data_IF_980643540516
#
_entry.id   IF_980643540516
#
_cell.length_a   1.000
_cell.length_b   1.000
_cell.length_c   1.000
_cell.angle_alpha   90.00
_cell.angle_beta   90.00
_cell.angle_gamma   90.00
#
_symmetry.space_group_name_H-M   'P 1'
#
loop_
_entity.id
_entity.type
_entity.pdbx_description
1 polymer ?
#
# COMPACT_ATOMS: atom_id res chain seq x y z
N UNK A 1 5.11 7.17 30.35
CA UNK A 1 6.07 8.44 29.54
C UNK A 1 6.00 8.36 28.54
N UNK A 2 5.67 9.46 27.96
CA UNK A 2 5.72 10.05 26.38
C UNK A 2 7.19 9.63 25.70
N UNK A 3 6.82 9.44 24.54
CA UNK A 3 7.73 8.70 23.54
C UNK A 3 9.06 9.75 23.62
N UNK A 4 10.05 9.20 23.41
CA UNK A 4 11.15 10.61 23.28
C UNK A 4 12.06 10.17 22.16
N UNK A 5 12.85 10.57 21.51
CA UNK A 5 14.00 10.26 20.22
C UNK A 5 14.66 8.93 21.21
N UNK A 6 14.94 9.05 21.87
CA UNK A 6 16.14 8.05 22.70
C UNK A 6 15.60 6.67 22.28
N UNK A 7 14.17 6.74 22.50
CA UNK A 7 13.74 5.04 22.89
C UNK A 7 13.39 4.75 21.25
N UNK A 8 14.15 5.81 19.67
CA UNK A 8 13.86 5.06 18.44
C UNK A 8 15.54 5.34 18.14
N UNK A 9 16.58 5.78 19.13
CA UNK A 9 17.94 5.66 18.57
C UNK A 9 18.79 4.39 17.93
N UNK A 10 18.36 3.25 18.05
CA UNK A 10 18.52 2.34 17.14
C UNK A 10 17.80 1.85 16.17
N UNK A 11 17.07 2.63 15.74
CA UNK A 11 15.71 2.03 15.08
C UNK A 11 16.09 2.08 13.58
N UNK A 12 16.55 1.60 12.74
CA UNK A 12 17.41 2.17 11.20
C UNK A 12 16.18 1.81 10.14
N UNK A 13 14.91 1.05 10.51
CA UNK A 13 14.22 0.93 9.67
C UNK A 13 12.69 1.03 9.92
N UNK A 14 11.61 1.29 8.94
CA UNK A 14 10.38 2.21 9.10
C UNK A 14 9.59 1.32 10.14
N UNK A 15 9.62 -0.54 9.86
CA UNK A 15 9.30 -1.50 11.02
C UNK A 15 9.84 -1.26 12.28
N UNK A 16 10.95 -1.18 12.45
CA UNK A 16 11.72 -1.35 13.56
C UNK A 16 11.27 0.33 14.25
N UNK A 17 10.99 1.43 13.84
CA UNK A 17 10.95 2.44 14.13
C UNK A 17 9.54 2.34 14.78
N UNK A 18 8.11 2.14 13.84
CA UNK A 18 7.41 1.74 14.13
C UNK A 18 7.20 0.91 15.73
N UNK A 19 7.92 -0.31 15.54
CA UNK A 19 7.54 -1.05 16.74
C UNK A 19 7.99 -0.29 18.10
N UNK A 20 9.15 0.16 17.94
CA UNK A 20 9.41 1.24 19.15
C UNK A 20 8.50 2.01 19.98
N UNK A 21 7.63 2.64 18.35
CA UNK A 21 6.59 3.41 18.92
C UNK A 21 5.45 2.72 19.51
N UNK A 22 5.05 1.88 19.25
CA UNK A 22 3.71 1.00 19.63
C UNK A 22 4.46 0.69 21.16
N UNK A 23 5.70 0.52 21.36
CA UNK A 23 6.26 0.18 22.59
C UNK A 23 5.95 1.23 24.19
N UNK A 24 6.70 2.23 23.76
CA UNK A 24 5.98 3.30 23.99
C UNK A 24 5.04 3.68 24.37
N UNK A 25 3.91 3.87 23.35
CA UNK A 25 2.53 4.17 23.03
C UNK A 25 2.04 3.33 23.58
N UNK A 26 1.64 2.25 24.02
CA UNK A 26 1.04 0.93 23.90
C UNK A 26 -0.97 1.40 23.93
N UNK A 27 -1.29 2.16 24.19
CA UNK A 27 -2.47 2.68 23.90
C UNK A 27 -2.66 3.97 22.51
N UNK A 28 -1.86 3.85 22.19
CA UNK A 28 -2.14 4.56 20.69
C UNK A 28 -3.14 4.59 20.30
N UNK A 29 -4.32 5.59 19.88
CA UNK A 29 -5.51 5.67 19.08
C UNK A 29 -5.47 5.39 18.10
N UNK A 30 -6.53 4.93 17.25
CA UNK A 30 -6.91 5.53 16.18
C UNK A 30 -7.86 6.52 15.90
N UNK A 31 -8.09 7.84 14.78
CA UNK A 31 -6.70 7.36 14.02
C UNK A 31 -5.42 7.97 14.59
N UNK A 32 -4.45 7.66 14.31
CA UNK A 32 -2.95 8.15 15.40
C UNK A 32 -2.79 9.37 15.54
N UNK A 33 -2.99 10.18 16.58
CA UNK A 33 -2.70 11.85 17.01
C UNK A 33 -1.54 12.45 15.81
N UNK A 34 -0.77 11.98 14.49
CA UNK A 34 0.51 11.84 14.11
C UNK A 34 1.07 13.35 14.21
N UNK A 35 0.32 14.43 14.95
CA UNK A 35 0.86 16.09 14.69
C UNK A 35 1.41 15.85 16.04
N UNK A 36 0.95 15.25 17.35
CA UNK A 36 1.55 14.99 18.58
C UNK A 36 2.45 14.34 19.23
N UNK A 37 2.75 13.41 18.36
CA UNK A 37 3.62 12.48 17.90
C UNK A 37 4.81 13.13 17.46
N UNK A 38 5.03 13.58 16.47
CA UNK A 38 5.26 14.93 15.59
C UNK A 38 6.02 15.85 16.57
N UNK A 39 5.29 16.49 17.08
CA UNK A 39 5.58 17.29 18.63
C UNK A 39 6.30 16.88 19.43
N UNK A 40 6.21 15.13 20.21
CA UNK A 40 7.07 14.84 21.28
C UNK A 40 8.49 13.98 20.49
N UNK A 41 8.64 13.69 19.18
CA UNK A 41 9.84 13.25 18.53
C UNK A 41 10.97 14.57 18.27
N UNK A 42 10.69 15.70 18.13
CA UNK A 42 11.14 16.78 18.29
C UNK A 42 10.68 17.69 16.59
N UNK A 43 9.55 17.35 16.52
CA UNK A 43 9.38 18.64 15.36
C UNK A 43 8.58 19.86 16.01
N UNK A 44 9.55 20.79 15.93
CA UNK A 44 8.73 22.40 16.51
C UNK A 44 7.70 22.55 15.91
N UNK A 45 7.37 22.83 14.78
CA UNK A 45 6.71 23.40 14.10
C UNK A 45 6.15 22.50 12.81
N UNK A 46 4.57 22.51 12.60
CA UNK A 46 3.95 21.62 11.06
C UNK A 46 3.43 22.98 10.35
N UNK A 47 4.18 23.54 9.63
CA UNK A 47 3.65 25.33 8.60
C UNK A 47 3.19 24.39 7.13
N UNK A 48 1.68 25.13 7.32
CA UNK A 48 1.47 24.94 6.02
C UNK A 48 1.78 25.88 5.24
N UNK A 49 1.59 25.36 3.87
CA UNK A 49 2.14 26.15 2.30
C UNK A 49 1.22 25.87 1.06
N UNK A 50 1.55 26.36 0.19
CA UNK A 50 0.83 26.52 -1.19
C UNK A 50 1.94 27.12 -2.02
N UNK A 51 2.04 26.01 -2.84
CA UNK A 51 3.36 25.91 -3.98
C UNK A 51 2.60 24.18 -4.96
N UNK A 52 3.15 24.52 -5.97
CA UNK A 52 3.21 23.34 -6.75
C UNK A 52 4.32 22.81 -7.08
N UNK A 53 5.37 22.85 -6.21
CA UNK A 53 7.05 22.58 -6.64
C UNK A 53 6.69 21.05 -6.37
N UNK A 54 6.31 21.57 -4.48
CA UNK A 54 6.66 19.62 -3.55
C UNK A 54 5.06 19.55 -3.22
N UNK A 55 5.29 18.51 -2.47
CA UNK A 55 3.27 18.32 -1.36
C UNK A 55 4.15 18.71 -0.37
N UNK A 56 5.55 18.36 0.08
CA UNK A 56 5.64 17.78 1.44
C UNK A 56 7.07 18.47 1.36
N UNK A 57 7.80 18.56 2.56
CA UNK A 57 9.04 18.84 3.28
C UNK A 57 9.63 19.01 4.60
N UNK A 58 10.77 18.81 4.64
CA UNK A 58 11.48 18.94 6.20
C UNK A 58 12.47 19.83 6.26
N UNK A 59 12.44 20.67 6.91
CA UNK A 59 13.44 21.67 7.58
C UNK A 59 14.14 21.29 8.73
N UNK A 60 15.59 21.00 8.76
CA UNK A 60 15.92 20.44 10.15
C UNK A 60 17.77 20.73 9.65
N UNK A 61 18.30 20.96 11.17
CA UNK A 61 19.64 21.13 11.10
C UNK A 61 20.71 19.80 10.70
N UNK A 62 21.80 19.98 10.43
CA UNK A 62 22.50 19.23 10.34
C UNK A 62 22.70 18.33 11.53
N UNK A 63 22.59 18.17 12.79
CA UNK A 63 22.52 17.37 14.15
C UNK A 63 21.07 16.57 13.79
N UNK A 64 19.88 16.93 13.00
CA UNK A 64 18.38 16.77 13.69
C UNK A 64 17.89 17.39 14.62
N UNK A 65 18.49 18.19 15.84
CA UNK A 65 18.33 19.00 16.89
C UNK A 65 16.57 19.01 17.12
N UNK A 66 16.16 19.40 15.69
CA UNK A 66 14.57 19.65 15.60
C UNK A 66 14.27 20.24 14.26
N UNK A 67 12.84 19.70 13.79
CA UNK A 67 12.42 20.27 12.74
C UNK A 67 11.56 20.86 12.43
N UNK A 68 11.24 21.15 11.44
CA UNK A 68 9.86 21.74 10.87
C UNK A 68 9.15 20.64 9.62
N UNK A 69 8.14 20.56 9.82
CA UNK A 69 7.48 20.23 8.68
C UNK A 69 6.78 21.28 8.04
N UNK A 70 6.86 21.09 6.80
CA UNK A 70 5.92 21.99 5.39
C UNK A 70 5.01 20.57 4.54
N UNK A 71 3.54 21.05 4.85
CA UNK A 71 2.78 20.61 4.16
C UNK A 71 1.66 21.36 3.61
N UNK A 72 1.58 20.89 2.63
CA UNK A 72 0.63 21.19 1.44
C UNK A 72 -1.06 21.59 2.28
N UNK A 73 -1.28 22.60 1.42
CA UNK A 73 -2.91 22.77 2.07
C UNK A 73 -3.54 21.83 1.14
N UNK A 74 -4.55 20.53 1.60
CA UNK A 74 -5.32 19.74 0.73
C UNK A 74 -6.03 19.12 2.19
N UNK A 75 -6.60 17.57 1.49
CA UNK A 75 -7.69 17.00 1.99
C UNK A 75 -6.69 16.18 3.42
N UNK A 76 -7.35 16.03 4.34
CA UNK A 76 -6.58 15.95 5.67
C UNK A 76 -6.13 14.53 5.73
N UNK A 77 -6.81 13.86 4.90
CA UNK A 77 -6.06 12.48 4.89
C UNK A 77 -4.75 12.42 4.61
N UNK A 78 -4.51 13.33 3.18
CA UNK A 78 -3.25 13.77 2.28
C UNK A 78 -2.47 14.15 3.71
N UNK A 79 -2.37 15.15 3.69
CA UNK A 79 -2.13 16.02 4.67
C UNK A 79 -1.61 15.43 5.89
N UNK A 80 -2.05 14.40 6.39
CA UNK A 80 -1.37 13.62 7.69
C UNK A 80 -0.45 12.34 7.14
N UNK A 81 -0.76 11.92 5.68
CA UNK A 81 0.33 11.09 5.28
C UNK A 81 1.49 12.06 5.14
N UNK A 82 1.62 13.16 4.33
CA UNK A 82 2.61 14.14 4.11
C UNK A 82 3.17 13.80 5.22
N UNK A 83 2.49 14.63 6.60
CA UNK A 83 3.11 14.43 8.53
C UNK A 83 3.91 13.31 8.48
N UNK A 84 3.06 12.46 8.41
CA UNK A 84 3.63 11.27 8.81
C UNK A 84 5.11 10.67 7.95
N UNK A 85 4.83 10.90 6.65
CA UNK A 85 6.09 11.05 5.62
C UNK A 85 7.28 11.75 6.00
N UNK A 86 7.28 13.07 6.19
CA UNK A 86 8.36 13.86 6.71
C UNK A 86 8.83 13.87 8.27
N UNK A 87 8.10 13.07 9.23
CA UNK A 87 8.51 12.46 10.30
C UNK A 87 9.35 11.40 10.04
N UNK A 88 9.03 10.55 9.15
CA UNK A 88 9.94 9.28 8.79
C UNK A 88 11.26 9.51 8.42
N UNK A 89 11.29 10.80 7.42
CA UNK A 89 12.70 11.18 6.99
C UNK A 89 13.43 11.91 8.06
N UNK A 90 12.90 12.55 9.12
CA UNK A 90 13.51 13.10 10.14
C UNK A 90 13.99 11.93 11.19
N UNK A 91 13.74 11.28 11.47
CA UNK A 91 13.31 9.65 12.64
C UNK A 91 15.12 9.11 11.60
N UNK A 92 14.80 9.10 10.47
CA UNK A 92 16.06 8.07 10.00
C UNK A 92 17.29 8.73 9.72
N UNK A 93 18.45 8.45 10.88
CA UNK A 93 19.43 9.50 10.63
C UNK A 93 20.29 8.99 9.12
N UNK A 94 19.78 8.02 8.49
CA UNK A 94 20.59 7.75 7.15
C UNK A 94 19.67 8.52 5.73
N UNK A 95 18.65 9.47 6.23
CA UNK A 95 17.98 10.34 4.73
C UNK A 95 18.88 11.25 5.05
N UNK A 96 20.04 11.10 4.28
CA UNK A 96 20.79 12.86 3.95
C UNK A 96 19.67 13.34 2.91
N UNK A 97 19.65 14.51 3.18
CA UNK A 97 18.84 15.16 2.22
C UNK A 97 19.74 16.18 1.33
N UNK A 98 19.37 16.18 0.06
CA UNK A 98 20.43 16.64 -1.09
C UNK A 98 20.38 18.32 -1.15
N UNK A 99 19.69 19.03 -0.68
CA UNK A 99 20.26 20.60 -0.05
C UNK A 99 20.46 20.19 1.51
N UNK A 100 21.10 21.05 1.69
CA UNK A 100 21.65 21.58 3.33
C UNK A 100 20.43 21.87 3.95
N UNK A 101 20.30 20.27 5.15
CA UNK A 101 19.04 20.34 5.78
C UNK A 101 17.69 20.57 5.44
N UNK A 102 17.14 20.23 4.29
CA UNK A 102 16.10 20.54 3.16
C UNK A 102 15.68 19.13 2.58
N UNK A 103 14.89 18.27 2.79
CA UNK A 103 13.61 17.80 1.98
C UNK A 103 13.05 17.71 1.43
N UNK A 104 12.96 18.20 0.17
CA UNK A 104 11.15 18.35 -0.68
C UNK A 104 10.55 17.62 -1.58
N UNK A 105 9.67 16.41 -1.26
CA UNK A 105 8.88 15.74 -1.49
C UNK A 105 8.04 16.03 -2.63
N UNK A 106 7.88 15.14 -3.52
CA UNK A 106 7.20 15.89 -4.59
C UNK A 106 5.85 14.82 -4.38
N UNK A 107 4.49 14.85 -4.73
CA UNK A 107 3.48 13.90 -5.33
C UNK A 107 4.17 12.77 -5.79
N UNK A 108 4.86 12.95 -6.70
CA UNK A 108 5.36 11.39 -7.34
C UNK A 108 5.74 10.39 -6.23
N UNK A 109 6.76 11.47 -5.35
CA UNK A 109 7.76 10.55 -4.36
C UNK A 109 7.01 10.02 -3.42
N UNK A 110 5.47 10.57 -2.89
CA UNK A 110 4.56 10.16 -1.97
C UNK A 110 3.83 8.73 -2.06
N UNK A 111 4.16 8.55 -3.59
CA UNK A 111 3.23 7.57 -4.59
C UNK A 111 3.78 6.31 -4.96
N UNK A 112 5.45 6.85 -4.02
CA UNK A 112 6.45 5.58 -4.78
C UNK A 112 6.39 4.59 -4.52
N UNK A 113 6.66 3.29 -4.95
CA UNK A 113 6.40 1.57 -4.44
C UNK A 113 7.94 1.26 -4.54
N UNK A 114 8.70 1.80 -5.65
CA UNK A 114 10.02 1.23 -6.01
C UNK A 114 10.96 1.98 -5.95
N UNK A 115 12.67 1.16 -5.76
CA UNK A 115 13.26 2.26 -5.94
C UNK A 115 14.04 1.67 -7.69
N UNK A 116 14.80 2.30 -7.91
CA UNK A 116 15.91 2.13 -8.82
C UNK A 116 16.95 1.60 -8.40
N UNK A 117 17.44 0.40 -8.87
CA UNK A 117 19.03 -0.12 -8.09
C UNK A 117 20.09 1.25 -8.27
N UNK A 118 20.75 1.64 -6.93
CA UNK A 118 21.71 2.80 -7.05
C UNK A 118 21.22 4.27 -6.78
N UNK A 119 20.05 4.28 -6.35
CA UNK A 119 19.20 5.57 -6.08
C UNK A 119 18.88 5.56 -4.97
N UNK A 120 19.82 5.95 -3.94
CA UNK A 120 19.49 6.23 -3.02
C UNK A 120 18.02 7.47 -2.29
N UNK A 121 18.31 8.48 -3.29
CA UNK A 121 17.18 9.18 -2.72
C UNK A 121 15.34 8.62 -2.65
N UNK A 122 15.35 7.85 -4.06
CA UNK A 122 14.32 6.97 -4.00
C UNK A 122 14.10 5.90 -2.83
N UNK A 123 15.08 5.54 -2.35
CA UNK A 123 14.93 4.40 -1.39
C UNK A 123 14.98 5.15 -0.03
N UNK A 124 15.28 6.20 0.07
CA UNK A 124 14.48 6.92 1.50
C UNK A 124 13.07 7.66 1.14
N UNK A 125 12.89 7.62 -0.57
CA UNK A 125 11.64 8.13 -0.35
C UNK A 125 10.45 7.10 0.01
N UNK A 126 11.24 5.96 -0.77
CA UNK A 126 10.35 4.48 -0.04
C UNK A 126 9.84 4.08 0.98
N UNK A 127 11.50 3.93 1.92
CA UNK A 127 11.17 3.92 3.36
C UNK A 127 10.65 4.81 3.77
N UNK A 128 10.16 6.23 4.01
CA UNK A 128 9.56 7.12 4.55
C UNK A 128 8.27 6.80 4.38
N UNK A 129 7.81 6.63 2.99
CA UNK A 129 6.54 6.31 2.49
C UNK A 129 6.11 4.45 3.48
N UNK A 130 6.96 3.91 3.22
CA UNK A 130 6.51 2.38 4.14
C UNK A 130 6.93 3.23 5.86
N UNK A 131 7.30 3.98 6.05
CA UNK A 131 6.96 4.27 8.09
C UNK A 131 6.00 4.90 8.06
N UNK A 132 5.51 6.09 6.91
CA UNK A 132 4.23 6.71 6.80
C UNK A 132 2.86 6.06 6.84
N UNK A 133 2.94 4.70 5.70
CA UNK A 133 1.39 4.30 5.86
C UNK A 133 1.64 3.02 7.68
N UNK A 134 2.71 2.78 8.19
CA UNK A 134 2.93 1.86 9.47
C UNK A 134 2.48 2.48 10.24
N UNK A 135 3.32 3.47 10.19
CA UNK A 135 2.51 4.83 11.67
C UNK A 135 1.15 5.41 11.69
N UNK A 136 0.88 5.06 10.28
CA UNK A 136 -0.68 6.10 10.65
C UNK A 136 -1.69 4.66 10.36
N UNK A 137 -1.76 3.17 9.79
CA UNK A 137 -1.79 2.18 9.81
C UNK A 137 -1.32 1.15 11.05
N UNK A 138 -1.19 1.28 12.63
CA UNK A 138 -0.70 0.37 12.63
C UNK A 138 -0.65 -1.32 12.56
N UNK A 139 -0.12 -2.20 12.53
CA UNK A 139 -0.12 -3.90 12.11
C UNK A 139 -0.97 -4.25 12.87
N UNK A 140 -0.84 -3.92 13.92
CA UNK A 140 -1.27 -4.80 15.41
C UNK A 140 -2.84 -4.13 15.38
N UNK A 141 -3.27 -3.22 15.19
CA UNK A 141 -4.18 -2.22 15.50
C UNK A 141 -5.32 -2.74 14.05
N UNK A 142 -4.49 -2.25 12.92
CA UNK A 142 -4.80 -2.83 11.35
C UNK A 142 -5.47 -4.41 11.57
N UNK A 143 -4.33 -5.45 11.74
CA UNK A 143 -5.38 -6.74 11.96
C UNK A 143 -6.51 -6.81 13.19
N UNK A 144 -6.86 -6.10 14.20
CA UNK A 144 -7.37 -6.24 15.16
C UNK A 144 -9.39 -5.97 14.59
N UNK A 145 -8.88 -4.52 13.64
CA UNK A 145 -9.83 -3.83 12.91
C UNK A 145 -10.00 -4.75 11.61
N UNK A 146 -9.66 -5.82 11.09
CA UNK A 146 -9.92 -6.76 9.95
C UNK A 146 -10.36 -7.71 10.34
N UNK A 147 -10.69 -8.29 11.87
CA UNK A 147 -10.77 -9.62 12.57
C UNK A 147 -12.34 -10.17 11.97
N UNK A 148 -13.31 -8.96 11.52
CA UNK A 148 -14.68 -8.76 11.10
C UNK A 148 -14.55 -9.22 9.47
N UNK A 149 -13.88 -8.91 9.13
CA UNK A 149 -13.41 -9.09 7.45
C UNK A 149 -13.15 -10.27 6.55
N UNK A 150 -13.74 -11.31 6.99
CA UNK A 150 -13.37 -12.61 6.51
C UNK A 150 -13.66 -12.84 5.14
N UNK A 151 -14.08 -12.18 4.01
CA UNK A 151 -14.18 -12.15 2.62
C UNK A 151 -13.78 -11.16 2.49
N UNK A 152 -12.89 -11.15 0.75
CA UNK A 152 -12.40 -9.80 0.35
C UNK A 152 -13.59 -8.51 -0.23
N UNK A 153 -13.82 -7.64 0.42
CA UNK A 153 -14.37 -6.52 0.02
C UNK A 153 -13.80 -4.99 -0.23
N UNK A 154 -14.23 -4.62 -1.44
CA UNK A 154 -13.64 -3.23 -1.23
C UNK A 154 -14.32 -2.25 -0.58
N UNK A 155 -15.62 -2.31 0.36
CA UNK A 155 -16.02 -1.91 1.19
C UNK A 155 -15.07 -1.63 2.86
N UNK A 156 -14.67 -2.96 2.89
CA UNK A 156 -13.57 -2.65 3.66
C UNK A 156 -12.09 -2.03 3.97
N UNK A 157 -11.71 -1.53 2.81
CA UNK A 157 -11.04 -0.49 2.30
C UNK A 157 -11.67 0.85 2.15
N UNK A 158 -12.77 0.82 2.13
CA UNK A 158 -13.04 2.39 2.75
C UNK A 158 -13.49 2.60 4.19
N UNK A 159 -13.83 1.34 5.06
CA UNK A 159 -14.24 1.92 6.05
C UNK A 159 -13.17 2.02 7.12
N UNK A 160 -11.63 1.07 6.37
CA UNK A 160 -10.17 1.32 7.07
C UNK A 160 -9.93 2.61 6.97
N UNK A 161 -9.81 3.58 5.51
CA UNK A 161 -9.82 4.58 4.84
C UNK A 161 -10.31 5.44 5.84
N UNK A 162 -11.33 5.31 6.19
CA UNK A 162 -12.26 6.44 7.33
C UNK A 162 -11.48 6.06 8.68
N UNK A 163 -11.63 5.12 9.11
CA UNK A 163 -11.08 4.95 10.53
C UNK A 163 -9.70 5.01 10.81
N UNK A 164 -9.26 5.19 10.22
CA UNK A 164 -7.96 5.26 9.92
C UNK A 164 -7.22 6.52 10.18
N UNK A 165 -8.23 7.35 8.85
CA UNK A 165 -8.04 8.96 8.41
C UNK A 165 -7.09 8.67 7.28
N UNK A 166 -6.42 8.22 6.29
CA UNK A 166 -6.00 7.97 5.08
C UNK A 166 -6.44 7.77 4.04
N UNK A 167 -6.02 7.87 3.35
CA UNK A 167 -6.47 7.76 1.82
C UNK A 167 -6.66 6.57 1.31
N UNK A 168 -7.68 6.39 0.65
CA UNK A 168 -8.39 5.26 0.24
C UNK A 168 -7.30 3.83 -0.52
N UNK A 169 -6.13 4.75 -1.28
CA UNK A 169 -4.87 3.79 -1.54
C UNK A 169 -3.86 3.18 -0.50
N UNK A 170 -3.69 4.06 0.43
CA UNK A 170 -2.83 3.81 1.42
C UNK A 170 -3.75 2.59 2.84
N UNK A 171 -5.01 2.71 2.53
CA UNK A 171 -5.73 1.10 3.13
C UNK A 171 -6.12 0.33 2.53
N UNK A 172 -6.08 0.72 1.18
CA UNK A 172 -5.85 -0.24 -0.33
C UNK A 172 -4.43 -1.14 0.07
N UNK A 173 -3.37 -0.10 -0.18
CA UNK A 173 -1.92 -1.00 0.06
C UNK A 173 -1.99 -2.26 1.26
N UNK A 174 -2.33 -1.55 2.52
CA UNK A 174 -2.69 -2.11 3.85
C UNK A 174 -3.11 -3.29 3.38
N UNK A 175 -4.69 -3.18 3.52
CA UNK A 175 -5.61 -4.11 3.22
C UNK A 175 -4.82 -5.66 2.60
N UNK A 176 -4.63 -5.49 1.25
CA UNK A 176 -3.73 -6.10 0.21
C UNK A 176 -2.67 -6.83 1.02
N UNK A 177 -1.99 -6.32 1.63
CA UNK A 177 -0.66 -6.48 2.53
C UNK A 177 -0.76 -7.47 3.85
N UNK A 178 -1.59 -7.23 4.50
CA UNK A 178 -2.37 -8.16 5.64
C UNK A 178 -3.52 -9.04 6.08
N UNK A 179 -4.20 -9.01 4.54
CA UNK A 179 -5.65 -9.94 4.39
C UNK A 179 -4.88 -11.19 3.99
N UNK A 180 -5.38 -12.34 4.63
CA UNK A 180 -5.22 -13.80 4.43
C UNK A 180 -5.25 -14.52 2.82
N UNK A 181 -6.38 -13.68 2.60
CA UNK A 181 -6.41 -14.26 0.80
C UNK A 181 -5.92 -13.80 0.17
N UNK A 182 -5.48 -14.55 -1.10
CA UNK A 182 -4.80 -14.01 -2.37
C UNK A 182 -5.68 -12.98 -3.23
N UNK A 183 -5.31 -11.31 -2.78
CA UNK A 183 -6.02 -10.50 -3.10
C UNK A 183 -4.60 -9.47 -4.10
N UNK A 184 -5.19 -8.78 -4.74
CA UNK A 184 -4.84 -8.01 -5.31
C UNK A 184 -5.94 -6.60 -5.64
N UNK A 185 -5.37 -5.41 -5.60
CA UNK A 185 -6.09 -4.08 -6.04
C UNK A 185 -5.48 -3.31 -7.20
N UNK A 186 -6.01 -3.07 -8.22
CA UNK A 186 -5.46 -2.66 -9.51
C UNK A 186 -6.52 -1.00 -9.10
N UNK A 187 -5.19 0.26 -9.29
CA UNK A 187 -5.71 1.85 -9.07
C UNK A 187 -5.76 1.82 -10.43
N UNK A 188 -7.68 2.04 -11.15
CA UNK A 188 -7.47 2.36 -12.60
C UNK A 188 -8.08 4.04 -12.30
N UNK A 189 -7.53 4.42 -13.47
CA UNK A 189 -7.93 6.37 -14.04
C UNK A 189 -7.90 6.48 -15.55
N UNK A 190 -8.95 6.88 -15.86
CA UNK A 190 -8.94 7.01 -17.28
C UNK A 190 -9.12 5.95 -18.25
N UNK A 191 -9.37 4.59 -17.57
CA UNK A 191 -9.34 3.46 -18.34
C UNK A 191 -8.13 3.00 -18.54
N UNK A 192 -7.09 3.32 -17.98
CA UNK A 192 -5.83 2.85 -17.51
C UNK A 192 -4.72 2.35 -16.14
N UNK A 193 -4.46 1.35 -16.16
CA UNK A 193 -3.93 0.78 -14.91
C UNK A 193 -2.62 1.92 -14.25
N UNK A 194 -3.36 2.58 -12.91
CA UNK A 194 -2.65 3.34 -12.39
C UNK A 194 -0.93 2.92 -11.31
N UNK A 195 -1.75 2.00 -10.62
CA UNK A 195 -0.87 1.71 -9.38
C UNK A 195 -1.69 -0.31 -9.54
N UNK A 196 -0.72 -1.20 -8.56
CA UNK A 196 -1.05 -2.39 -8.74
C UNK A 196 -0.65 -3.07 -7.28
N UNK A 197 -1.35 -3.13 -6.39
CA UNK A 197 -1.18 -3.45 -5.33
C UNK A 197 -1.85 -4.90 -5.09
N UNK A 198 -0.62 -6.29 -4.53
CA UNK A 198 -0.36 -7.55 -5.01
C UNK A 198 -0.23 -8.29 -3.64
N UNK A 199 -0.69 -9.12 -3.13
CA UNK A 199 -0.72 -9.83 -1.98
C UNK A 199 0.50 -10.73 -2.27
N UNK A 200 1.63 -11.20 -1.55
CA UNK A 200 3.30 -12.15 -2.11
C UNK A 200 2.40 -13.54 -2.84
N UNK A 201 1.55 -13.51 -2.27
CA UNK A 201 1.29 -14.85 -2.84
C UNK A 201 -0.13 -14.96 -4.18
N UNK A 202 -0.36 -13.55 -4.26
CA UNK A 202 -1.19 -13.50 -5.74
C UNK A 202 0.34 -13.52 -7.07
N UNK A 203 -0.04 -13.85 -7.95
CA UNK A 203 0.66 -13.78 -9.45
C UNK A 203 1.09 -12.69 -9.74
N UNK A 204 2.08 -12.43 -10.38
CA UNK A 204 2.29 -10.74 -10.85
C UNK A 204 0.98 -10.61 -12.38
N UNK A 205 0.46 -9.43 -11.94
CA UNK A 205 -0.12 -8.54 -13.06
C UNK A 205 0.15 -8.56 -14.24
N UNK A 206 -0.32 -8.80 -15.34
CA UNK A 206 -0.15 -9.00 -16.29
C UNK A 206 -0.22 -7.54 -17.12
N UNK A 207 -1.32 -6.51 -16.61
CA UNK A 207 -1.34 -5.19 -16.75
C UNK A 207 -0.67 -4.26 -16.50
N UNK A 208 0.83 -4.20 -16.92
CA UNK A 208 1.49 -3.54 -15.89
C UNK A 208 0.91 -1.99 -16.10
N UNK A 209 1.39 -1.01 -15.27
CA UNK A 209 1.29 0.44 -14.96
C UNK A 209 1.59 1.46 -16.23
N UNK A 210 0.43 1.95 -16.55
CA UNK A 210 -0.15 2.57 -18.14
C UNK A 210 -0.76 1.86 -18.92
N UNK A 211 -0.70 0.76 -18.66
CA UNK A 211 -1.82 -0.22 -19.98
C UNK A 211 -3.27 0.17 -19.69
N UNK A 212 -3.72 0.02 -20.61
CA UNK A 212 -5.24 -0.06 -20.60
C UNK A 212 -5.61 -1.10 -19.57
N UNK A 213 -7.14 -0.89 -19.05
CA UNK A 213 -7.89 -1.92 -18.24
C UNK A 213 -8.24 -2.73 -19.33
N UNK A 214 -8.25 -4.31 -19.14
CA UNK A 214 -8.59 -5.05 -19.91
C UNK A 214 -10.03 -5.06 -20.63
N UNK A 215 -10.55 -4.89 -21.42
CA UNK A 215 -11.70 -4.27 -22.67
C UNK A 215 -13.18 -5.34 -21.52
N UNK A 216 -12.64 -6.70 -21.72
CA UNK A 216 -13.73 -7.38 -20.64
C UNK A 216 -13.78 -7.73 -19.35
N UNK A 217 -12.91 -6.65 -18.69
CA UNK A 217 -13.26 -6.79 -17.44
C UNK A 217 -14.32 -5.56 -16.61
N UNK A 218 -14.92 -6.59 -15.66
CA UNK A 218 -16.01 -5.85 -15.00
C UNK A 218 -15.98 -4.13 -15.44
N UNK A 219 -14.87 -3.57 -14.92
CA UNK A 219 -14.56 -1.70 -15.10
C UNK A 219 -15.51 -1.33 -15.88
N UNK A 220 -15.61 -2.40 -17.14
CA UNK A 220 -15.76 -1.33 -18.84
C UNK A 220 -17.28 -2.03 -18.72
N UNK A 221 -17.70 -3.07 -18.34
CA UNK A 221 -18.95 -3.82 -18.35
C UNK A 221 -20.30 -3.74 -17.68
N UNK A 222 -19.71 -3.54 -16.75
CA UNK A 222 -20.45 -3.31 -15.51
C UNK A 222 -21.29 -1.41 -15.45
N UNK A 223 -22.53 -1.85 -15.02
CA UNK A 223 -23.42 -1.02 -15.03
C UNK A 223 -22.95 -0.09 -13.77
N UNK A 224 -21.79 0.40 -13.08
CA UNK A 224 -21.96 0.88 -11.97
C UNK A 224 -22.27 2.16 -11.76
N UNK A 225 -22.30 2.44 -9.99
CA UNK A 225 -22.34 3.87 -9.78
C UNK A 225 -21.36 4.46 -9.05
N UNK A 226 -21.07 5.85 -9.15
CA UNK A 226 -20.03 6.27 -8.22
C UNK A 226 -20.06 6.37 -6.77
N UNK A 227 -19.14 5.86 -6.38
CA UNK A 227 -18.66 5.86 -4.80
C UNK A 227 -19.70 4.51 -4.50
N UNK A 228 -19.72 3.69 -5.19
CA UNK A 228 -20.72 2.50 -4.68
C UNK A 228 -19.97 1.45 -5.64
N UNK A 229 -19.92 0.49 -4.56
CA UNK A 229 -18.88 -1.02 -4.75
C UNK A 229 -19.79 -1.80 -5.67
N UNK A 230 -19.30 -2.49 -6.86
CA UNK A 230 -20.00 -3.31 -7.88
C UNK A 230 -20.43 -5.18 -6.60
N UNK A 231 -21.21 -5.50 -7.69
CA UNK A 231 -21.42 -6.94 -6.41
C UNK A 231 -19.66 -7.35 -6.79
N UNK A 232 -19.41 -8.30 -5.97
CA UNK A 232 -17.75 -9.55 -6.38
C UNK A 232 -18.97 -10.06 -7.69
N UNK A 233 -18.06 -10.26 -8.89
CA UNK A 233 -18.15 -11.13 -9.78
C UNK A 233 -17.50 -12.28 -10.08
N UNK A 234 -17.68 -13.32 -11.01
CA UNK A 234 -16.45 -13.86 -11.95
C UNK A 234 -15.96 -13.16 -13.06
N UNK A 235 -14.94 -13.63 -13.04
CA UNK A 235 -14.41 -13.20 -14.44
C UNK A 235 -13.09 -14.18 -14.68
N UNK A 236 -12.57 -13.97 -15.81
CA UNK A 236 -11.57 -14.82 -16.78
C UNK A 236 -10.06 -14.11 -16.12
N UNK A 237 -9.76 -15.17 -15.65
CA UNK A 237 -8.04 -14.65 -14.96
C UNK A 237 -6.96 -14.68 -16.07
N UNK A 238 -7.16 -14.96 -17.26
CA UNK A 238 -6.17 -14.69 -18.13
C UNK A 238 -6.64 -13.13 -18.93
N UNK A 239 -7.50 -12.61 -18.02
CA UNK A 239 -7.57 -11.00 -18.24
C UNK A 239 -6.13 -10.07 -17.41
N UNK A 240 -6.15 -10.72 -16.04
CA UNK A 240 -5.24 -10.08 -14.98
C UNK A 240 -4.15 -11.00 -14.60
N UNK A 241 -3.82 -11.89 -15.16
CA UNK A 241 -2.55 -13.10 -14.75
C UNK A 241 -2.12 -13.54 -16.00
N UNK A 242 -1.14 -13.93 -15.76
CA UNK A 242 -0.63 -14.76 -16.93
C UNK A 242 -1.45 -16.27 -16.87
N UNK A 243 -1.84 -17.32 -17.16
CA UNK A 243 -2.19 -18.55 -17.09
C UNK A 243 -1.39 -19.30 -18.11
N UNK A 244 -0.73 -20.29 -17.14
CA UNK A 244 -0.03 -21.51 -17.91
C UNK A 244 -1.03 -21.92 -18.60
N UNK A 245 -0.31 -22.16 -19.94
CA UNK A 245 -1.34 -23.10 -21.00
C UNK A 245 -1.84 -24.78 -20.36
N UNK A 246 -0.62 -25.00 -19.84
CA UNK A 246 -0.73 -26.51 -18.90
C UNK A 246 -1.47 -26.31 -17.59
N UNK A 247 -2.10 -25.21 -17.25
CA UNK A 247 -2.68 -25.61 -15.85
C UNK A 247 -3.72 -24.82 -15.71
N UNK A 248 -4.82 -25.19 -15.53
CA UNK A 248 -6.19 -24.91 -15.43
C UNK A 248 -6.35 -23.31 -14.39
N UNK A 249 -7.08 -22.71 -14.99
CA UNK A 249 -6.61 -21.28 -14.77
C UNK A 249 -7.66 -21.38 -13.54
N UNK A 250 -6.88 -20.61 -12.40
CA UNK A 250 -7.90 -20.09 -11.76
C UNK A 250 -8.85 -19.48 -11.46
N UNK A 251 -9.86 -19.65 -10.19
CA UNK A 251 -11.40 -18.73 -10.82
C UNK A 251 -10.50 -17.34 -9.94
N UNK A 252 -11.08 -16.51 -10.86
CA UNK A 252 -11.11 -14.64 -10.19
C UNK A 252 -12.31 -14.54 -10.13
N UNK A 253 -12.34 -13.26 -9.27
CA UNK A 253 -13.47 -12.83 -8.94
C UNK A 253 -13.28 -11.19 -8.90
N UNK A 254 -14.00 -10.42 -9.09
CA UNK A 254 -13.47 -8.93 -9.55
C UNK A 254 -14.67 -8.21 -8.84
N UNK A 255 -14.51 -6.98 -8.02
CA UNK A 255 -15.13 -6.02 -7.92
C UNK A 255 -14.52 -4.66 -8.33
N UNK A 256 -15.61 -3.99 -8.76
CA UNK A 256 -15.11 -2.71 -9.21
C UNK A 256 -16.20 -1.55 -8.01
N UNK A 257 -14.94 -0.69 -7.82
CA UNK A 257 -15.36 0.86 -7.30
C UNK A 257 -15.23 1.99 -7.62
N UNK A 258 -16.24 2.55 -8.20
CA UNK A 258 -15.76 3.97 -9.51
C UNK A 258 -15.88 4.90 -8.48
N UNK A 259 -14.79 5.88 -8.70
CA UNK A 259 -14.47 7.12 -8.25
C UNK A 259 -14.69 8.37 -8.95
N UNK A 260 -14.72 9.40 -8.26
CA UNK A 260 -15.01 11.19 -9.34
C UNK A 260 -13.41 10.85 -10.61
N UNK A 261 -13.40 12.15 -11.44
CA UNK A 261 -12.94 12.38 -12.48
C UNK A 261 -11.83 10.59 -12.90
N UNK A 262 -12.68 10.15 -13.67
CA UNK A 262 -12.21 8.94 -14.35
C UNK A 262 -11.58 7.66 -13.24
N UNK A 263 -11.27 7.67 -12.32
CA UNK A 263 -10.74 6.85 -11.06
C UNK A 263 -11.84 5.82 -10.41
N UNK A 264 -10.73 4.54 -10.54
CA UNK A 264 -12.05 3.23 -9.90
C UNK A 264 -10.23 2.78 -9.37
N UNK A 265 -10.83 1.75 -8.15
CA UNK A 265 -10.53 0.62 -7.23
C UNK A 265 -11.43 -0.91 -7.75
N UNK A 266 -10.00 -2.12 -8.28
CA UNK A 266 -10.67 -2.75 -9.43
C UNK A 266 -9.98 -4.05 -7.77
N UNK A 267 -10.97 -4.78 -7.06
CA UNK A 267 -10.64 -5.80 -6.54
C UNK A 267 -10.20 -6.74 -7.05
N UNK A 268 -9.24 -7.98 -7.41
CA UNK A 268 -9.01 -9.15 -7.51
C UNK A 268 -9.43 -10.25 -6.52
N UNK A 269 -9.84 -11.29 -6.78
CA UNK A 269 -9.26 -12.25 -5.81
C UNK A 269 -9.55 -13.36 -6.33
N UNK A 270 -8.56 -14.21 -5.95
CA UNK A 270 -8.16 -15.64 -6.44
C UNK A 270 -8.79 -16.76 -5.47
N UNK A 271 -9.63 -17.51 -6.09
CA UNK A 271 -9.87 -18.58 -5.15
C UNK A 271 -8.86 -19.41 -4.74
N UNK A 272 -8.77 -20.10 -3.94
CA UNK A 272 -7.59 -20.96 -3.24
C UNK A 272 -7.80 -22.41 -4.09
N UNK A 273 -7.10 -22.90 -4.77
CA UNK A 273 -6.88 -24.15 -4.97
C UNK A 273 -7.10 -25.30 -4.44
N UNK A 274 -8.00 -26.18 -3.83
CA UNK A 274 -7.90 -26.82 -2.55
C UNK A 274 -6.78 -27.78 -2.94
N UNK A 275 -6.26 -28.57 -1.84
CA UNK A 275 -5.11 -29.33 -1.91
C UNK A 275 -5.07 -30.83 -2.36
N UNK A 276 -6.31 -31.19 -2.62
CA UNK A 276 -7.11 -32.11 -3.02
C UNK A 276 -6.30 -32.17 -4.90
N UNK A 277 -6.85 -31.16 -5.07
CA UNK A 277 -6.71 -30.95 -6.40
C UNK A 277 -5.11 -30.82 -6.96
N UNK A 278 -4.30 -30.61 -5.88
CA UNK A 278 -2.91 -30.66 -6.40
C UNK A 278 -2.11 -31.77 -6.30
N UNK A 279 -2.65 -32.71 -4.90
CA UNK A 279 -2.76 -34.30 -5.35
C UNK A 279 -2.58 -34.87 -6.47
N UNK A 280 -3.66 -34.68 -6.88
CA UNK A 280 -4.28 -34.95 -8.00
C UNK A 280 -3.66 -34.08 -9.49
N UNK A 281 -3.20 -33.44 -9.38
CA UNK A 281 -2.14 -32.55 -10.18
C UNK A 281 -0.84 -33.50 -10.29
N UNK A 282 -0.83 -33.52 -8.67
CA UNK A 282 1.01 -34.37 -9.02
C UNK A 282 1.04 -35.59 -9.21
N UNK A 283 -0.55 -36.58 -9.32
CA UNK A 283 -0.55 -37.61 -9.47
C UNK A 283 -0.32 -37.55 -11.19
N UNK A 284 -1.54 -36.93 -11.81
CA UNK A 284 -1.61 -36.65 -13.24
C UNK A 284 -0.21 -36.48 -13.73
N UNK A 285 0.20 -35.39 -13.44
CA UNK A 285 2.21 -35.23 -13.71
C UNK A 285 2.95 -36.06 -13.68
N UNK A 286 2.86 -36.67 -12.69
CA UNK A 286 3.53 -38.15 -12.78
C UNK A 286 3.25 -39.37 -13.57
N UNK A 287 1.89 -39.46 -13.67
CA UNK A 287 1.83 -40.38 -14.64
C UNK A 287 1.56 -40.22 -16.24
N UNK A 288 1.81 -38.88 -16.17
CA UNK A 288 2.26 -38.18 -17.74
C UNK A 288 3.93 -38.44 -17.85
N UNK A 289 4.69 -38.54 -17.13
CA UNK A 289 5.84 -38.76 -17.27
C UNK A 289 6.31 -40.19 -17.19
N UNK A 290 5.57 -41.37 -16.13
CA UNK A 290 5.63 -42.72 -16.43
C UNK A 290 5.36 -43.24 -17.55
N UNK A 291 4.44 -42.15 -18.44
CA UNK A 291 4.17 -43.22 -20.09
C UNK A 291 4.49 -42.36 -21.49
N UNK A 292 5.45 -41.77 -21.08
CA UNK A 292 6.22 -40.89 -22.07
C UNK A 292 8.28 -41.87 -22.28
N UNK A 293 8.23 -42.22 -21.06
CA UNK A 293 9.27 -43.43 -21.28
C UNK A 293 9.17 -44.67 -21.78
N UNK A 294 8.62 -44.74 -22.97
CA UNK A 294 8.72 -45.71 -23.57
C UNK A 294 7.74 -46.02 -24.28
N UNK A 295 8.69 -45.55 -25.60
CA UNK A 295 9.06 -45.73 -27.52
C UNK A 295 10.31 -45.41 -27.78
N UNK A 296 11.25 -46.44 -28.34
CA UNK A 296 12.52 -46.12 -29.16
C UNK A 296 12.11 -45.54 -30.23
#
# INVERSE_FOLDING_TARGET
MPITRTDLAEAGSPEALVKHILQAEPNLSVPVPIQELCARLGILRIEKFDTDEFEGGLVTDAKRSEGTILAKRGGEPRRRFTIAHELGHFLMAHHVPDQPGRFLCKSSDLLRLTAKPGDPRQRMEMEANRFASLVLMPPPLLRGAMEAFREPDLQHVLILARDFAVGKEVAARAYVQYHPERIAIVVAGNGRVQRCYRSLSFPAISCGVGSPVPTRSHYHVGAHRLNIASDIAACSSDLWIDVKRDLRAPALYEQVYPQQNGFAMILLRLEPVPEDNAEERRLEEGWRHRFHSGRR
#
